data_IF_836254092571
#
_entry.id   IF_836254092571
#
_cell.length_a   1.000
_cell.length_b   1.000
_cell.length_c   1.000
_cell.angle_alpha   90.00
_cell.angle_beta   90.00
_cell.angle_gamma   90.00
#
_symmetry.space_group_name_H-M   'P 1'
#
loop_
_entity.id
_entity.type
_entity.pdbx_description
1 polymer ?
#
# COMPACT_ATOMS: atom_id res chain seq x y z
N UNK A 1 9.23 -27.93 -1.51
CA UNK A 1 9.89 -27.32 0.00
C UNK A 1 9.68 -25.71 -0.37
N UNK A 2 9.03 -24.57 0.49
CA UNK A 2 8.55 -23.52 -0.38
C UNK A 2 9.95 -22.76 -0.22
N UNK A 3 10.34 -21.90 -1.21
CA UNK A 3 11.56 -21.17 -1.53
C UNK A 3 11.31 -20.11 -0.17
N UNK A 4 12.62 -19.75 0.32
CA UNK A 4 12.67 -19.44 1.58
C UNK A 4 13.02 -17.51 1.60
N UNK A 5 12.69 -16.64 2.14
CA UNK A 5 12.40 -15.11 2.03
C UNK A 5 13.95 -15.01 1.32
N UNK A 6 15.02 -15.71 1.68
CA UNK A 6 16.04 -15.25 1.17
C UNK A 6 16.80 -15.74 -0.15
N UNK A 7 15.81 -16.37 -0.71
CA UNK A 7 16.02 -17.30 -2.31
C UNK A 7 15.63 -16.22 -3.08
N UNK A 8 14.80 -15.14 -3.03
CA UNK A 8 13.99 -14.11 -3.53
C UNK A 8 14.95 -12.78 -3.66
N UNK A 9 15.82 -12.65 -2.58
CA UNK A 9 16.46 -11.34 -2.12
C UNK A 9 17.48 -10.97 -3.59
N UNK A 10 18.18 -12.01 -3.93
CA UNK A 10 19.40 -11.65 -5.27
C UNK A 10 18.68 -10.87 -6.20
N UNK A 11 17.25 -11.79 -6.47
CA UNK A 11 16.37 -11.39 -7.89
C UNK A 11 16.04 -9.61 -7.37
N UNK A 12 15.66 -9.16 -5.98
CA UNK A 12 15.63 -8.20 -5.90
C UNK A 12 16.49 -7.17 -5.82
N UNK A 13 17.53 -7.54 -6.13
CA UNK A 13 19.06 -7.07 -5.54
C UNK A 13 19.60 -6.68 -7.13
N UNK A 14 19.42 -7.77 -7.78
CA UNK A 14 19.61 -7.52 -9.49
C UNK A 14 18.51 -6.40 -10.29
N UNK A 15 17.06 -6.14 -9.73
CA UNK A 15 16.26 -5.65 -10.63
C UNK A 15 16.46 -4.30 -10.19
N UNK A 16 16.66 -4.07 -8.91
CA UNK A 16 16.27 -2.80 -8.30
C UNK A 16 17.62 -2.06 -7.97
N UNK A 17 17.88 -0.54 -7.42
CA UNK A 17 18.95 0.22 -7.07
C UNK A 17 19.16 -0.56 -6.05
N UNK A 18 20.19 -0.06 -5.48
CA UNK A 18 21.10 -0.48 -4.16
C UNK A 18 20.62 0.10 -3.45
N UNK A 19 19.86 1.16 -2.86
CA UNK A 19 19.09 1.83 -2.29
C UNK A 19 17.77 1.26 -1.58
N UNK A 20 17.28 -0.12 -2.25
CA UNK A 20 16.56 -0.82 -2.27
C UNK A 20 16.62 -1.71 -0.83
N UNK A 21 15.95 -1.56 -0.06
CA UNK A 21 16.16 -2.31 1.72
C UNK A 21 14.93 -3.49 1.52
N UNK A 22 14.85 -4.64 1.42
CA UNK A 22 14.32 -5.46 2.16
C UNK A 22 13.74 -6.31 3.42
N UNK A 23 12.29 -4.91 3.64
CA UNK A 23 12.42 -4.84 5.56
C UNK A 23 11.52 -6.61 5.86
N UNK A 24 11.13 -7.34 5.22
CA UNK A 24 10.41 -8.49 5.26
C UNK A 24 9.16 -8.28 4.71
N UNK A 25 8.27 -9.24 5.06
CA UNK A 25 7.60 -10.18 4.35
C UNK A 25 5.90 -10.55 4.66
N UNK A 26 4.93 -9.78 4.43
CA UNK A 26 3.66 -9.95 5.05
C UNK A 26 3.41 -11.61 5.32
N UNK A 27 2.77 -12.44 6.00
CA UNK A 27 2.38 -13.49 5.63
C UNK A 27 0.63 -13.42 5.54
N UNK A 28 0.22 -14.10 4.28
CA UNK A 28 -1.26 -14.10 3.95
C UNK A 28 -1.82 -15.20 5.33
N UNK A 29 -3.12 -14.73 5.52
CA UNK A 29 -3.59 -15.17 6.96
C UNK A 29 -4.13 -16.06 6.82
N UNK A 30 -3.94 -16.81 5.19
CA UNK A 30 -4.88 -18.17 5.00
C UNK A 30 -3.56 -19.63 5.53
N UNK A 31 -2.67 -19.24 6.32
CA UNK A 31 -1.77 -20.26 7.03
C UNK A 31 -0.93 -21.24 5.93
N UNK A 32 -1.15 -20.76 5.04
CA UNK A 32 -0.30 -21.71 3.56
C UNK A 32 1.13 -20.25 3.45
N UNK A 33 2.06 -21.42 3.67
CA UNK A 33 3.50 -20.46 3.59
C UNK A 33 4.44 -20.19 2.38
N UNK A 34 3.29 -20.33 1.20
CA UNK A 34 3.53 -20.07 -0.07
C UNK A 34 3.34 -18.52 -0.69
N UNK A 35 2.12 -17.84 0.16
CA UNK A 35 1.88 -16.47 -0.25
C UNK A 35 2.33 -15.54 0.58
N UNK A 36 2.19 -14.28 -0.32
CA UNK A 36 2.75 -12.91 0.78
C UNK A 36 3.07 -11.98 0.41
N UNK A 37 3.58 -10.71 0.99
CA UNK A 37 3.52 -9.47 -0.14
C UNK A 37 4.98 -9.22 0.41
N UNK A 38 5.92 -8.74 0.27
CA UNK A 38 7.46 -8.23 0.11
C UNK A 38 7.20 -6.92 0.59
N UNK A 39 8.21 -6.29 1.64
CA UNK A 39 8.41 -4.89 1.92
C UNK A 39 9.59 -4.29 1.45
N UNK A 40 9.78 -3.30 0.74
CA UNK A 40 10.71 -2.75 0.34
C UNK A 40 10.79 -1.25 0.38
N UNK A 41 11.60 -0.96 0.89
CA UNK A 41 11.34 0.30 1.64
C UNK A 41 13.22 1.15 0.75
N UNK A 42 12.58 2.46 -0.10
CA UNK A 42 13.89 3.50 -0.24
C UNK A 42 13.67 4.88 0.36
N UNK A 43 14.90 5.21 1.19
CA UNK A 43 15.07 6.39 1.87
C UNK A 43 14.64 7.51 1.44
N UNK A 44 14.56 7.75 0.37
CA UNK A 44 14.31 8.70 -0.62
C UNK A 44 12.85 8.90 -1.43
N UNK A 45 12.40 7.47 -1.42
CA UNK A 45 11.18 7.53 -2.42
C UNK A 45 9.88 7.14 -1.51
N UNK A 46 9.83 5.78 -0.96
CA UNK A 46 8.80 5.16 -0.12
C UNK A 46 9.05 3.91 0.18
N UNK A 47 7.87 3.20 0.28
CA UNK A 47 7.87 1.60 0.80
C UNK A 47 6.90 1.41 -0.77
N UNK A 48 7.30 -0.03 -1.07
CA UNK A 48 6.93 -0.55 -1.77
C UNK A 48 6.53 -2.03 -1.57
N UNK A 49 5.17 -2.58 -2.09
CA UNK A 49 4.46 -3.76 -1.24
C UNK A 49 4.37 -4.58 -2.31
N UNK A 50 5.16 -5.46 -2.30
CA UNK A 50 5.03 -6.55 -3.81
C UNK A 50 4.79 -8.12 -3.84
N UNK A 51 4.23 -8.13 -4.49
CA UNK A 51 2.99 -9.17 -4.41
C UNK A 51 3.49 -10.17 -5.40
N UNK A 52 4.40 -11.32 -5.29
CA UNK A 52 5.06 -12.23 -6.61
C UNK A 52 3.86 -12.97 -7.05
N UNK A 53 2.36 -13.39 -6.01
CA UNK A 53 1.43 -14.12 -6.60
C UNK A 53 0.02 -13.08 -6.41
N UNK A 54 0.02 -12.44 -8.08
CA UNK A 54 -1.20 -11.74 -8.09
C UNK A 54 -2.59 -12.25 -7.36
N UNK A 55 -2.99 -11.05 -6.85
CA UNK A 55 -4.53 -11.46 -6.42
C UNK A 55 -4.31 -11.95 -4.50
N UNK A 56 -3.10 -12.59 -3.95
CA UNK A 56 -2.96 -13.24 -3.06
C UNK A 56 -3.17 -11.90 -2.15
N UNK A 57 -2.90 -11.11 -1.80
CA UNK A 57 -2.69 -9.78 -1.04
C UNK A 57 -3.60 -9.04 -1.57
N UNK A 58 -5.21 -8.77 -1.71
CA UNK A 58 -5.56 -8.26 -1.96
C UNK A 58 -5.45 -6.93 -1.06
N UNK A 59 -5.98 -5.60 -1.29
CA UNK A 59 -6.05 -4.56 -0.42
C UNK A 59 -4.13 -4.27 0.23
N UNK A 60 -3.15 -4.74 0.15
CA UNK A 60 -1.97 -4.62 0.98
C UNK A 60 -1.50 -3.66 1.41
N UNK A 61 -1.54 -2.28 0.21
CA UNK A 61 -1.55 -1.37 0.37
C UNK A 61 -2.19 -0.40 1.74
N UNK A 62 -3.65 -0.85 2.16
CA UNK A 62 -5.13 -0.26 2.57
C UNK A 62 -4.50 -1.23 4.19
N UNK A 63 -4.19 -2.36 4.33
CA UNK A 63 -3.66 -2.98 5.34
C UNK A 63 -1.99 -2.64 6.08
N UNK A 64 -1.20 -2.21 4.97
CA UNK A 64 -0.38 -1.36 6.05
C UNK A 64 -0.78 0.07 6.11
N UNK A 65 -1.09 0.76 5.45
CA UNK A 65 -1.51 2.02 6.16
C UNK A 65 -2.25 1.76 7.45
N UNK A 66 -3.09 1.23 7.26
CA UNK A 66 -3.66 0.89 8.64
C UNK A 66 -3.00 0.36 9.24
N UNK A 67 -1.81 -0.32 9.66
CA UNK A 67 -0.62 -1.20 10.60
C UNK A 67 0.48 0.52 10.75
N UNK A 68 0.51 1.46 9.98
CA UNK A 68 1.35 2.52 10.27
C UNK A 68 0.47 3.29 10.47
N UNK A 69 -0.52 3.35 10.89
CA UNK A 69 -1.84 4.30 11.61
C UNK A 69 -1.62 3.70 13.24
N UNK A 70 -1.60 2.30 13.33
CA UNK A 70 -1.97 1.74 14.04
C UNK A 70 -0.93 1.98 15.26
N UNK A 71 0.27 2.33 14.62
CA UNK A 71 1.37 2.95 15.61
C UNK A 71 1.75 4.35 15.68
N UNK A 72 0.66 5.01 14.99
CA UNK A 72 1.02 6.46 14.97
C UNK A 72 2.20 6.75 14.17
N UNK A 73 2.66 5.86 13.01
CA UNK A 73 3.68 6.33 12.43
C UNK A 73 4.12 7.88 12.19
N UNK A 74 3.33 8.46 11.34
CA UNK A 74 2.85 9.61 10.77
C UNK A 74 3.64 10.71 12.07
N UNK A 75 2.79 10.15 13.11
CA UNK A 75 3.44 11.62 14.05
C UNK A 75 4.72 11.23 14.50
N UNK A 76 5.69 9.69 14.11
CA UNK A 76 6.85 9.27 15.01
C UNK A 76 7.83 10.37 14.01
N UNK A 77 7.03 10.05 12.74
CA UNK A 77 8.00 10.55 11.06
C UNK A 77 8.00 11.68 11.11
N UNK A 78 7.30 12.64 11.14
CA UNK A 78 6.52 14.01 10.78
C UNK A 78 6.21 14.50 9.69
N UNK A 79 5.61 12.94 8.83
CA UNK A 79 5.19 13.01 7.38
C UNK A 79 4.59 12.13 6.66
N UNK A 80 4.29 11.96 5.39
CA UNK A 80 3.17 11.27 4.88
C UNK A 80 4.27 10.26 4.10
N UNK A 81 4.47 9.03 4.25
CA UNK A 81 4.97 7.92 3.58
C UNK A 81 4.36 7.36 2.54
N UNK A 82 4.82 7.64 0.96
CA UNK A 82 4.16 6.87 0.30
C UNK A 82 4.11 5.34 0.03
N UNK A 83 3.26 5.24 -0.30
CA UNK A 83 3.06 3.37 -0.32
C UNK A 83 2.59 2.59 -1.29
N UNK A 84 2.96 2.33 -2.18
CA UNK A 84 2.79 1.53 -3.61
C UNK A 84 2.10 0.17 -3.56
N UNK A 85 1.36 -0.34 -3.86
CA UNK A 85 1.21 -1.88 -4.51
C UNK A 85 1.93 -2.21 -5.51
N UNK A 86 2.29 -2.97 -5.73
CA UNK A 86 2.54 -3.77 -7.29
C UNK A 86 2.63 -5.43 -7.25
N UNK A 87 1.57 -5.99 -7.86
CA UNK A 87 1.56 -7.00 -7.94
C UNK A 87 1.99 -7.61 -9.79
N UNK A 88 2.85 -8.95 -9.09
CA UNK A 88 4.27 -8.83 -10.27
C UNK A 88 4.11 -10.29 -10.49
N UNK A 89 3.87 -11.13 -11.85
CA UNK A 89 4.42 -12.32 -11.58
C UNK A 89 6.03 -12.73 -11.50
N UNK A 90 6.31 -14.01 -11.30
CA UNK A 90 8.28 -14.07 -10.41
C UNK A 90 8.91 -13.96 -11.98
N UNK A 91 8.42 -14.40 -13.75
CA UNK A 91 8.67 -14.39 -14.69
C UNK A 91 8.69 -13.01 -15.00
N UNK A 92 8.06 -11.72 -14.36
CA UNK A 92 8.27 -10.25 -14.83
C UNK A 92 9.03 -9.50 -14.02
N UNK A 93 9.54 -10.18 -12.99
CA UNK A 93 10.52 -9.24 -12.15
C UNK A 93 11.59 -8.56 -12.91
N UNK A 94 12.36 -8.76 -13.93
CA UNK A 94 12.85 -7.54 -15.00
C UNK A 94 12.08 -6.28 -15.03
N UNK A 95 10.96 -6.01 -14.92
CA UNK A 95 10.16 -5.33 -14.87
C UNK A 95 9.74 -4.58 -13.91
N UNK A 96 10.23 -5.26 -12.74
CA UNK A 96 9.68 -4.29 -11.53
C UNK A 96 9.99 -2.90 -11.09
N UNK A 97 11.19 -2.47 -11.67
CA UNK A 97 12.21 -1.69 -11.44
C UNK A 97 11.03 -0.36 -12.23
N UNK A 98 10.54 -0.56 -13.19
CA UNK A 98 9.75 0.23 -14.20
C UNK A 98 8.70 0.26 -13.95
N UNK A 99 7.30 -0.88 -12.94
CA UNK A 99 5.97 -0.68 -12.45
C UNK A 99 6.49 0.13 -11.27
N UNK A 100 7.75 0.02 -10.33
CA UNK A 100 7.53 0.95 -9.09
C UNK A 100 7.91 2.35 -9.24
N UNK A 101 8.55 2.75 -10.47
CA UNK A 101 9.02 4.09 -10.60
C UNK A 101 7.57 4.41 -11.20
N UNK A 102 7.22 3.53 -12.07
CA UNK A 102 5.90 4.33 -12.84
C UNK A 102 4.61 4.60 -11.50
N UNK A 103 4.33 3.84 -10.80
CA UNK A 103 3.55 3.85 -9.68
C UNK A 103 3.95 5.45 -8.84
N UNK A 104 4.99 5.36 -8.41
CA UNK A 104 5.41 6.40 -7.38
C UNK A 104 5.01 7.87 -8.73
N UNK A 105 5.59 7.77 -9.58
CA UNK A 105 5.42 9.08 -10.88
C UNK A 105 3.98 9.49 -10.29
N UNK A 106 2.98 8.87 -10.47
CA UNK A 106 1.37 9.48 -10.58
C UNK A 106 0.76 10.48 -9.61
N UNK A 107 1.71 10.61 -8.43
CA UNK A 107 1.44 11.73 -7.28
C UNK A 107 1.74 11.33 -6.02
N UNK A 108 2.88 10.70 -5.87
CA UNK A 108 3.49 10.34 -4.39
C UNK A 108 5.20 11.06 -4.02
N UNK A 109 4.72 11.95 -3.44
CA UNK A 109 5.53 12.61 -3.06
C UNK A 109 6.15 12.49 -1.16
N UNK A 110 7.11 11.95 -0.93
CA UNK A 110 7.53 11.63 0.26
C UNK A 110 7.68 12.66 1.36
N UNK A 111 6.63 13.08 2.14
CA UNK A 111 6.78 14.15 3.03
C UNK A 111 7.50 13.85 4.25
N UNK A 112 7.95 13.04 4.79
CA UNK A 112 8.82 12.47 5.62
C UNK A 112 10.54 13.74 5.88
N UNK A 113 10.28 14.89 6.55
CA UNK A 113 11.71 15.35 6.97
C UNK A 113 12.85 14.66 7.17
N UNK A 114 12.97 13.49 7.69
CA UNK A 114 13.58 12.76 8.39
C UNK A 114 14.28 11.87 7.05
N UNK A 115 15.84 11.80 6.50
CA UNK A 115 16.28 11.25 5.59
C UNK A 115 17.11 10.23 5.85
N UNK A 116 15.93 9.16 5.57
CA UNK A 116 16.23 7.79 5.93
C UNK A 116 15.84 6.99 7.09
N UNK A 117 16.00 7.78 8.26
CA UNK A 117 15.99 7.20 9.28
C UNK A 117 14.59 6.64 9.69
N UNK A 118 13.65 6.74 9.25
CA UNK A 118 12.01 6.37 9.29
C UNK A 118 12.23 4.56 8.63
N UNK A 119 13.18 4.60 7.59
CA UNK A 119 13.36 3.36 7.29
C UNK A 119 13.94 2.07 8.41
N UNK A 120 14.53 2.42 9.59
CA UNK A 120 15.17 1.73 10.51
C UNK A 120 13.95 1.78 11.79
N UNK A 121 12.91 3.07 11.84
CA UNK A 121 12.05 3.07 12.65
C UNK A 121 10.89 2.12 11.87
N UNK A 122 10.61 1.85 10.66
CA UNK A 122 9.48 0.62 9.73
C UNK A 122 10.24 -0.40 10.20
N UNK A 123 11.18 -1.11 10.13
CA UNK A 123 12.00 -2.06 10.57
C UNK A 123 11.91 -2.85 11.53
N UNK A 124 11.71 -1.37 12.87
CA UNK A 124 11.68 -2.15 13.93
C UNK A 124 10.01 -1.96 14.60
N UNK A 125 9.00 -1.53 13.49
CA UNK A 125 7.69 -1.54 13.69
C UNK A 125 7.67 -3.34 13.17
N UNK A 126 7.86 -3.52 12.14
CA UNK A 126 7.99 -4.85 11.38
C UNK A 126 8.32 -6.31 12.39
N UNK A 127 9.72 -5.89 13.12
CA UNK A 127 10.09 -6.87 13.61
C UNK A 127 9.24 -6.71 14.92
N UNK A 128 8.56 -5.98 15.68
CA UNK A 128 8.28 -6.29 16.97
C UNK A 128 7.01 -7.27 16.98
N UNK A 129 6.51 -7.95 15.25
CA UNK A 129 5.52 -8.97 15.51
C UNK A 129 4.21 -8.55 15.23
N UNK A 130 4.12 -7.33 14.68
CA UNK A 130 2.53 -6.46 14.17
C UNK A 130 2.81 -7.39 12.77
N UNK A 131 1.89 -8.23 13.07
CA UNK A 131 1.31 -9.01 12.12
C UNK A 131 0.09 -8.29 11.52
N UNK A 132 0.47 -8.09 9.81
CA UNK A 132 -0.81 -7.58 8.80
C UNK A 132 -2.37 -8.13 9.10
N UNK A 133 -2.19 -9.75 9.53
CA UNK A 133 -3.52 -10.22 10.11
C UNK A 133 -4.14 -10.12 10.88
N UNK A 134 -3.88 -9.09 11.56
CA UNK A 134 -4.43 -8.95 13.15
C UNK A 134 -4.97 -7.37 12.98
N UNK A 135 -4.76 -7.23 11.57
CA UNK A 135 -5.22 -5.77 10.90
C UNK A 135 -6.39 -5.67 9.98
N UNK A 136 -6.49 -7.23 8.85
CA UNK A 136 -6.79 -7.30 8.26
C UNK A 136 -8.20 -8.27 8.44
N UNK A 137 -8.53 -8.15 9.68
CA UNK A 137 -9.88 -8.79 10.21
C UNK A 137 -10.63 -7.80 10.45
N UNK A 138 -12.11 -7.83 9.74
CA UNK A 138 -12.51 -6.42 10.23
C UNK A 138 -12.80 -6.55 11.64
N UNK A 139 -13.29 -5.47 12.12
CA UNK A 139 -13.49 -5.48 13.60
C UNK A 139 -15.22 -5.86 14.30
N UNK A 140 -15.40 -6.93 12.88
CA UNK A 140 -16.86 -7.20 13.40
C UNK A 140 -16.90 -8.47 14.39
N UNK A 141 -17.16 -8.05 15.61
CA UNK A 141 -18.24 -9.08 16.31
C UNK A 141 -18.07 -9.74 16.99
N UNK A 142 -17.65 -9.69 18.46
CA UNK A 142 -18.28 -10.90 19.11
C UNK A 142 -18.62 -12.32 18.88
N UNK A 143 -17.92 -12.86 17.90
CA UNK A 143 -17.56 -14.63 18.58
C UNK A 143 -17.63 -15.19 20.20
N UNK A 144 -18.89 -15.05 20.48
CA UNK A 144 -19.40 -15.45 22.10
C UNK A 144 -19.54 -16.80 21.26
N UNK A 145 -18.80 -17.49 20.91
CA UNK A 145 -18.57 -18.77 20.20
C UNK A 145 -17.46 -19.52 21.26
N UNK A 146 -17.32 -20.13 22.43
CA UNK A 146 -16.85 -21.12 22.66
C UNK A 146 -15.43 -21.19 22.47
N UNK A 147 -14.50 -20.87 23.59
CA UNK A 147 -13.26 -20.92 23.75
C UNK A 147 -13.28 -22.36 24.45
N UNK A 148 -13.50 -23.48 24.49
CA UNK A 148 -13.38 -24.96 24.45
C UNK A 148 -11.70 -25.04 24.83
N UNK A 149 -11.40 -24.87 26.45
CA UNK A 149 -10.20 -24.59 26.80
C UNK A 149 -9.67 -25.97 26.64
N UNK A 150 -8.03 -25.84 25.83
CA UNK A 150 -6.88 -26.91 25.97
C UNK A 150 -5.46 -25.86 26.28
N UNK A 151 -5.46 -25.29 27.77
CA UNK A 151 -4.17 -25.05 28.51
C UNK A 151 -3.04 -26.11 27.91
N UNK A 152 -2.35 -25.36 27.50
CA UNK A 152 -0.24 -25.98 26.52
C UNK A 152 0.12 -25.11 27.52
N UNK A 153 0.03 -24.83 29.23
CA UNK A 153 1.26 -23.80 30.06
C UNK A 153 2.24 -23.92 29.35
N UNK A 154 2.66 -22.95 28.84
CA UNK A 154 4.28 -22.10 29.07
C UNK A 154 4.42 -20.72 29.99
N UNK A 155 5.10 -21.23 30.96
CA UNK A 155 5.47 -19.84 32.28
C UNK A 155 6.33 -18.94 31.68
N UNK A 156 5.95 -18.03 31.33
CA UNK A 156 6.44 -16.78 31.60
C UNK A 156 6.15 -15.80 32.90
N UNK A 157 6.95 -16.06 33.83
CA UNK A 157 6.87 -15.35 35.04
C UNK A 157 6.31 -13.81 35.46
N UNK A 158 4.73 -13.79 35.33
CA UNK A 158 4.85 -12.51 35.72
C UNK A 158 5.70 -11.57 36.87
N UNK A 159 5.79 -9.85 37.10
CA UNK A 159 6.03 -9.40 37.87
C UNK A 159 4.81 -8.18 37.63
N UNK A 160 4.04 -8.06 38.10
CA UNK A 160 3.59 -7.43 38.08
C UNK A 160 3.01 -5.88 38.29
N UNK A 161 2.71 -4.68 37.85
CA UNK A 161 1.72 -4.01 38.56
C UNK A 161 0.49 -3.66 37.43
N UNK A 162 -0.41 -3.99 38.90
CA UNK A 162 -2.06 -3.67 38.64
C UNK A 162 -2.04 -2.03 39.41
N UNK A 163 -3.02 -1.19 38.56
CA UNK A 163 -4.11 -0.41 38.77
C UNK A 163 -4.15 0.61 37.36
N UNK A 164 -5.47 0.93 37.11
CA UNK A 164 -6.57 0.77 37.52
C UNK A 164 -7.87 1.07 36.13
N UNK A 165 -8.38 0.48 35.81
CA UNK A 165 -9.31 0.63 34.99
C UNK A 165 -10.93 1.04 35.53
N UNK A 166 -11.50 2.47 35.32
CA UNK A 166 -12.42 2.64 35.34
C UNK A 166 -13.06 4.24 34.88
N UNK A 167 -11.79 4.96 34.32
CA UNK A 167 -11.95 6.55 33.98
C UNK A 167 -12.18 6.69 32.21
N UNK A 168 -11.46 5.60 31.42
CA UNK A 168 -12.08 5.45 29.95
C UNK A 168 -13.00 5.68 29.48
N UNK A 169 -14.26 5.04 29.84
CA UNK A 169 -15.79 5.08 29.81
C UNK A 169 -16.30 6.36 29.65
N UNK A 170 -15.83 7.69 30.73
CA UNK A 170 -16.82 8.89 30.80
C UNK A 170 -16.64 9.56 29.31
N UNK A 171 -15.11 9.26 28.85
CA UNK A 171 -14.60 10.36 27.48
C UNK A 171 -15.34 10.06 26.32
N UNK A 172 -15.07 8.53 26.07
CA UNK A 172 -15.85 8.39 24.87
C UNK A 172 -17.79 8.78 24.53
N UNK A 173 -18.13 9.32 25.46
CA UNK A 173 -19.24 9.65 25.69
C UNK A 173 -19.45 11.14 25.24
N UNK A 174 -18.37 12.08 25.42
CA UNK A 174 -18.88 13.72 25.43
C UNK A 174 -18.40 13.44 24.01
N UNK A 175 -17.21 12.76 22.98
CA UNK A 175 -16.59 13.43 21.88
C UNK A 175 -18.31 12.39 20.97
N UNK A 176 -18.91 11.82 21.09
CA UNK A 176 -19.97 11.26 19.95
C UNK A 176 -20.99 12.45 20.37
N UNK A 177 -21.32 13.15 21.36
CA UNK A 177 -22.82 13.90 21.35
C UNK A 177 -21.97 15.21 20.17
N UNK A 178 -20.62 15.45 20.33
CA UNK A 178 -20.05 17.24 20.25
C UNK A 178 -20.10 16.90 18.44
N UNK A 179 -19.78 15.51 17.95
CA UNK A 179 -19.70 15.34 16.27
C UNK A 179 -21.18 15.14 15.76
N UNK A 180 -22.08 14.67 16.57
CA UNK A 180 -23.49 14.69 16.00
C UNK A 180 -24.53 16.17 15.85
N UNK A 181 -23.47 16.77 16.80
CA UNK A 181 -24.36 18.65 17.08
C UNK A 181 -23.54 19.26 15.38
N UNK A 182 -22.52 19.25 15.56
CA UNK A 182 -21.56 19.47 14.39
C UNK A 182 -22.11 19.36 12.81
N UNK A 183 -22.96 18.07 12.76
CA UNK A 183 -23.46 17.46 11.25
C UNK A 183 -25.01 17.78 11.27
N UNK A 184 -25.54 17.57 12.61
CA UNK A 184 -27.22 18.26 12.48
C UNK A 184 -27.03 20.21 12.18
N UNK A 185 -25.86 20.92 12.61
CA UNK A 185 -25.93 21.80 12.17
C UNK A 185 -25.72 22.71 10.74
N UNK A 186 -24.57 21.62 10.00
CA UNK A 186 -24.16 21.64 8.69
C UNK A 186 -25.47 21.34 7.73
N UNK A 187 -26.14 20.06 8.42
CA UNK A 187 -27.56 19.61 7.79
C UNK A 187 -28.04 21.20 7.68
N UNK A 188 -29.15 21.42 8.41
CA UNK A 188 -29.84 22.57 8.29
C UNK A 188 -29.29 23.87 7.44
N UNK A 189 -27.89 24.22 7.04
CA UNK A 189 -27.75 24.90 7.04
C UNK A 189 -28.01 24.50 5.40
N UNK A 190 -27.42 23.58 4.50
CA UNK A 190 -27.62 22.89 3.62
C UNK A 190 -29.20 23.00 3.04
N UNK A 191 -29.92 22.46 3.65
CA UNK A 191 -30.97 22.92 3.39
C UNK A 191 -31.84 24.86 3.08
N UNK A 192 -30.93 25.73 3.36
CA UNK A 192 -31.28 27.22 3.26
C UNK A 192 -30.89 27.49 2.16
N UNK A 193 -29.65 26.79 1.70
CA UNK A 193 -29.26 27.36 0.51
C UNK A 193 -30.43 27.47 -0.76
N UNK A 194 -30.03 28.76 -1.77
CA UNK A 194 -31.48 28.16 -2.74
C UNK A 194 -30.62 27.52 -3.69
N UNK A 195 -31.14 26.58 -4.51
CA UNK A 195 -30.01 25.73 -4.91
C UNK A 195 -29.60 26.49 -6.37
N UNK A 196 -28.44 25.66 -6.78
CA UNK A 196 -27.67 26.47 -7.44
C UNK A 196 -28.12 26.57 -9.01
N UNK A 197 -28.35 27.44 -9.62
CA UNK A 197 -28.69 27.88 -10.60
C UNK A 197 -28.12 27.32 -11.80
N UNK A 198 -28.89 26.75 -12.66
CA UNK A 198 -28.82 25.26 -13.30
C UNK A 198 -27.68 25.80 -14.39
N UNK A 199 -26.38 25.05 -14.63
CA UNK A 199 -25.47 25.85 -15.19
C UNK A 199 -26.16 25.90 -16.89
N UNK A 200 -25.26 27.07 -17.55
CA UNK A 200 -25.74 27.46 -18.85
C UNK A 200 -25.77 26.37 -19.76
N UNK A 201 -26.92 26.19 -20.83
CA UNK A 201 -26.35 24.82 -21.17
C UNK A 201 -25.91 25.16 -22.62
N UNK A 202 -24.53 23.77 -23.04
CA UNK A 202 -23.94 24.60 -23.66
C UNK A 202 -24.95 24.82 -25.24
N UNK A 203 -24.39 25.25 -26.32
CA UNK A 203 -25.45 25.75 -27.39
C UNK A 203 -25.30 25.06 -28.50
N UNK A 204 -26.01 24.34 -29.07
CA UNK A 204 -26.04 23.10 -29.79
C UNK A 204 -25.30 23.05 -30.45
N UNK A 205 -24.26 21.85 -30.41
CA UNK A 205 -23.21 21.55 -31.34
C UNK A 205 -23.20 21.16 -33.03
N UNK A 206 -23.00 21.99 -33.78
CA UNK A 206 -23.42 22.05 -35.09
C UNK A 206 -22.40 21.07 -35.93
N UNK A 207 -22.79 20.54 -36.86
CA UNK A 207 -22.21 19.54 -37.73
C UNK A 207 -20.71 19.60 -37.66
N UNK A 208 -19.70 18.50 -36.91
CA UNK A 208 -18.27 18.93 -36.98
C UNK A 208 -17.99 18.39 -39.03
N UNK A 209 -17.26 18.90 -39.44
CA UNK A 209 -16.65 19.00 -40.62
C UNK A 209 -15.77 17.31 -40.38
N UNK A 210 -15.64 16.88 -41.40
CA UNK A 210 -15.54 15.21 -40.93
C UNK A 210 -13.85 15.79 -41.87
N UNK A 211 -12.98 15.85 -41.10
CA UNK A 211 -11.14 16.75 -41.78
C UNK A 211 -10.96 15.57 -41.75
N UNK A 212 -10.03 15.53 -43.18
CA UNK A 212 -9.88 14.40 -43.94
C UNK A 212 -8.70 14.00 -43.58
N UNK A 213 -8.32 12.44 -43.42
CA UNK A 213 -7.38 11.51 -42.54
C UNK A 213 -6.04 11.80 -43.27
N UNK A 214 -4.74 11.85 -42.39
CA UNK A 214 -3.61 12.50 -43.22
C UNK A 214 -3.01 10.84 -43.92
N UNK A 215 -2.53 11.07 -44.43
CA UNK A 215 -2.03 9.71 -45.75
C UNK A 215 -0.66 9.36 -44.74
N UNK A 216 -0.90 7.86 -45.04
CA UNK A 216 -0.20 6.76 -44.90
C UNK A 216 1.30 6.56 -45.06
N UNK A 217 2.16 6.69 -43.65
CA UNK A 217 3.86 6.50 -43.96
C UNK A 217 4.44 5.48 -44.74
N UNK A 218 4.80 5.69 -46.04
CA UNK A 218 5.63 4.97 -46.67
C UNK A 218 6.66 4.04 -46.27
N UNK A 219 7.09 2.53 -46.07
CA UNK A 219 7.89 1.92 -45.87
C UNK A 219 9.72 2.47 -46.53
N UNK A 220 9.85 2.64 -45.40
CA UNK A 220 11.66 2.87 -45.26
C UNK A 220 12.22 1.43 -46.00
N UNK A 221 12.84 1.79 -47.10
CA UNK A 221 13.32 0.36 -46.81
C UNK A 221 14.68 -0.17 -46.39
N UNK A 222 14.99 -1.30 -45.86
CA UNK A 222 16.23 -2.09 -45.09
C UNK A 222 16.87 -1.87 -46.08
N UNK A 223 18.29 -1.50 -45.79
CA UNK A 223 19.37 -2.27 -46.67
C UNK A 223 19.83 -3.42 -46.71
N UNK A 224 20.03 -4.14 -47.91
CA UNK A 224 20.35 -5.27 -47.78
C UNK A 224 22.00 -5.64 -47.21
N UNK A 225 22.36 -6.35 -46.25
CA UNK A 225 23.71 -6.14 -46.03
C UNK A 225 23.83 -7.63 -47.14
N UNK A 226 24.64 -7.56 -47.45
CA UNK A 226 25.71 -8.45 -48.63
C UNK A 226 27.00 -9.10 -47.67
N UNK A 227 26.76 -10.34 -47.73
CA UNK A 227 27.52 -10.99 -47.27
C UNK A 227 29.14 -10.97 -47.98
N UNK A 228 30.39 -10.46 -47.49
CA UNK A 228 31.46 -10.74 -48.08
C UNK A 228 32.15 -12.04 -47.08
N UNK A 229 31.97 -12.65 -48.91
CA UNK A 229 33.02 -13.91 -48.76
C UNK A 229 34.84 -13.51 -49.09
N UNK A 230 35.06 -14.44 -48.07
CA UNK A 230 36.80 -14.26 -48.15
C UNK A 230 37.30 -15.80 -49.00
N UNK A 231 38.28 -15.38 -49.49
CA UNK A 231 39.33 -16.57 -49.80
C UNK A 231 40.12 -17.06 -49.42
N UNK A 232 40.17 -18.44 -49.85
CA UNK A 232 41.23 -19.50 -49.41
C UNK A 232 42.87 -19.35 -49.36
#
# INVERSE_FOLDING_TARGET
MPPKLLDYWPVFDAALSPDWQLLGRSRGGSGEPEGGCFVLAHPEVGVALVDLLPDHTPNAEALFRRLLNAVDFSLRCRGYLPVVHCAIGPDELSSLRGRIEEAFGYDSILAIADRGQWVSELWRVLQAGVTWEALGRPPNGHNAGTATAETTASRFTARGRLTRPLASLARAGLLACGLMGLFGLGFAAALLLPPPEAPPQPPPSGPIALAEAPPAPQPVGLPTNQPASLPG
#
